data_IF_224015732966
#
_entry.id   IF_224015732966
#
_cell.length_a   1.000
_cell.length_b   1.000
_cell.length_c   1.000
_cell.angle_alpha   90.00
_cell.angle_beta   90.00
_cell.angle_gamma   90.00
#
_symmetry.space_group_name_H-M   'P 1'
#
loop_
_entity.id
_entity.type
_entity.pdbx_description
1 polymer ?
#
# COMPACT_ATOMS: atom_id res chain seq x y z
N UNK A 1 48.56 -14.15 54.67
CA UNK A 1 48.15 -14.83 53.93
C UNK A 1 46.40 -13.89 53.33
N UNK A 2 45.87 -13.00 54.77
CA UNK A 2 44.61 -12.54 55.05
C UNK A 2 44.67 -11.29 54.35
N UNK A 3 45.48 -10.32 54.18
CA UNK A 3 46.09 -9.21 53.26
C UNK A 3 45.94 -8.84 52.06
N UNK A 4 46.85 -10.58 51.33
CA UNK A 4 47.26 -10.67 49.95
C UNK A 4 45.47 -10.67 49.24
N UNK A 5 44.50 -11.64 49.99
CA UNK A 5 43.34 -11.56 49.05
C UNK A 5 42.48 -10.35 49.25
N UNK A 6 42.43 -9.57 50.39
CA UNK A 6 41.83 -8.40 50.55
C UNK A 6 42.02 -7.45 49.58
N UNK A 7 43.66 -7.47 48.86
CA UNK A 7 44.31 -6.56 47.75
C UNK A 7 44.09 -7.04 46.54
N UNK A 8 43.59 -8.47 46.08
CA UNK A 8 43.11 -9.20 45.17
C UNK A 8 41.66 -8.80 44.68
N UNK A 9 41.04 -8.95 45.93
CA UNK A 9 39.39 -8.68 45.94
C UNK A 9 38.87 -6.83 45.70
N UNK A 10 39.98 -6.24 46.46
CA UNK A 10 39.90 -4.51 45.94
C UNK A 10 40.56 -4.12 44.32
N UNK A 11 41.61 -4.89 44.25
CA UNK A 11 41.99 -5.06 42.43
C UNK A 11 40.50 -5.44 41.34
N UNK A 12 39.85 -6.53 41.83
CA UNK A 12 38.94 -6.74 41.06
C UNK A 12 37.60 -5.90 41.28
N UNK A 13 37.30 -5.47 42.38
CA UNK A 13 36.51 -4.73 42.36
C UNK A 13 36.32 -3.25 41.21
N UNK A 14 37.61 -2.88 41.70
CA UNK A 14 38.35 -1.85 40.66
C UNK A 14 38.25 -1.63 38.85
N UNK A 15 38.55 -3.01 38.68
CA UNK A 15 38.72 -3.36 37.33
C UNK A 15 37.01 -3.99 36.93
N UNK A 16 36.68 -4.02 38.05
CA UNK A 16 34.74 -4.78 37.54
C UNK A 16 34.23 -3.14 37.28
N UNK A 17 34.46 -2.21 38.19
CA UNK A 17 34.10 -0.83 37.99
C UNK A 17 34.49 -0.20 36.96
N UNK A 18 35.69 -0.30 36.57
CA UNK A 18 36.57 0.21 35.33
C UNK A 18 35.58 -0.46 34.22
N UNK A 19 35.87 -1.46 33.62
CA UNK A 19 35.29 -2.17 32.57
C UNK A 19 33.83 -1.91 33.03
N UNK A 20 32.75 -1.75 33.69
CA UNK A 20 31.50 -1.41 33.61
C UNK A 20 31.26 0.14 33.20
N UNK A 21 32.42 1.38 33.62
CA UNK A 21 32.56 2.40 33.13
C UNK A 21 33.09 2.69 31.81
N UNK A 22 33.74 1.73 31.49
CA UNK A 22 34.15 1.70 29.96
C UNK A 22 33.38 1.37 28.83
N UNK A 23 32.46 0.28 29.42
CA UNK A 23 31.08 0.04 28.49
C UNK A 23 30.33 0.74 29.07
N UNK A 24 30.30 1.64 30.04
CA UNK A 24 28.78 3.01 29.43
C UNK A 24 29.67 3.98 29.04
N UNK A 25 31.29 4.21 29.01
CA UNK A 25 31.52 5.59 27.90
C UNK A 25 31.69 5.02 26.38
N UNK A 26 31.65 3.65 26.06
CA UNK A 26 31.90 3.39 24.45
C UNK A 26 30.35 3.15 24.51
N UNK A 27 29.31 3.08 25.25
CA UNK A 27 27.97 3.44 24.85
C UNK A 27 27.91 4.64 24.64
N UNK A 28 28.09 5.90 25.24
CA UNK A 28 28.50 7.28 25.21
C UNK A 28 28.97 7.64 23.67
N UNK A 29 29.82 7.04 23.33
CA UNK A 29 30.78 7.45 22.13
C UNK A 29 30.04 6.56 20.86
N UNK A 30 29.10 5.67 20.47
CA UNK A 30 27.84 5.52 20.00
C UNK A 30 27.48 6.15 18.30
N UNK A 31 28.13 5.00 17.61
CA UNK A 31 27.51 5.03 16.23
C UNK A 31 26.08 4.90 15.66
N UNK A 32 25.48 5.09 16.54
CA UNK A 32 24.24 4.45 16.43
C UNK A 32 22.87 5.31 15.46
N UNK A 33 22.41 5.15 14.77
CA UNK A 33 21.20 5.68 13.88
C UNK A 33 20.88 6.94 15.11
N UNK A 34 20.75 6.92 15.73
CA UNK A 34 20.44 7.86 17.09
C UNK A 34 21.31 8.94 17.03
N UNK A 35 22.55 8.44 17.32
CA UNK A 35 24.01 9.43 17.62
C UNK A 35 23.66 9.92 16.23
N UNK A 36 24.06 9.50 15.07
CA UNK A 36 24.65 9.62 13.77
C UNK A 36 23.17 10.96 13.01
N UNK A 37 22.00 10.94 13.71
CA UNK A 37 20.78 12.21 13.71
C UNK A 37 21.45 13.14 15.16
N UNK A 38 21.18 12.70 15.68
CA UNK A 38 21.99 13.83 16.85
C UNK A 38 22.76 14.85 16.10
N UNK A 39 24.21 14.27 15.29
CA UNK A 39 25.36 15.07 15.17
C UNK A 39 24.85 15.58 13.87
N UNK A 40 23.90 15.76 13.11
CA UNK A 40 23.23 16.24 11.71
C UNK A 40 22.24 17.17 12.25
N UNK A 41 22.34 18.59 11.93
CA UNK A 41 21.59 19.85 12.17
C UNK A 41 20.37 19.61 11.55
N UNK A 42 20.44 18.33 10.21
CA UNK A 42 19.25 18.81 9.48
C UNK A 42 18.05 17.79 10.25
N UNK A 43 18.23 17.12 11.34
CA UNK A 43 17.46 16.09 11.42
C UNK A 43 17.16 16.85 13.27
N UNK A 44 17.09 17.44 13.42
CA UNK A 44 17.41 18.31 14.99
C UNK A 44 15.43 18.21 15.49
N UNK A 45 14.34 18.37 14.57
CA UNK A 45 13.03 17.89 14.97
C UNK A 45 12.32 16.72 14.99
N UNK A 46 13.61 15.83 14.14
CA UNK A 46 12.90 14.43 14.16
C UNK A 46 13.77 13.62 15.51
N UNK A 47 14.65 14.66 16.02
CA UNK A 47 15.77 13.97 17.33
C UNK A 47 14.72 14.45 18.21
N UNK A 48 14.28 16.13 18.43
CA UNK A 48 13.38 15.87 19.33
C UNK A 48 11.69 15.28 19.58
N UNK A 49 11.65 14.56 18.42
CA UNK A 49 10.16 13.98 18.49
C UNK A 49 11.01 12.20 19.27
N UNK A 50 11.82 11.52 18.52
CA UNK A 50 12.48 10.43 19.27
C UNK A 50 12.87 10.52 20.69
N UNK A 51 13.38 11.62 21.06
CA UNK A 51 13.31 12.22 22.87
C UNK A 51 12.32 12.40 23.41
N UNK A 52 11.05 12.67 23.21
CA UNK A 52 9.59 12.65 23.36
C UNK A 52 8.54 11.81 23.34
N UNK A 53 9.10 10.39 22.63
CA UNK A 53 8.22 9.19 22.22
C UNK A 53 9.04 8.08 22.30
N UNK A 54 8.96 7.39 23.12
CA UNK A 54 10.05 6.35 23.63
C UNK A 54 9.91 4.89 23.09
N UNK A 55 8.92 5.12 22.51
CA UNK A 55 8.40 3.71 21.48
C UNK A 55 8.83 3.80 20.07
N UNK A 56 8.86 4.87 19.48
CA UNK A 56 9.59 5.17 18.31
C UNK A 56 10.95 5.24 18.17
N UNK A 57 11.50 5.27 19.44
CA UNK A 57 13.27 5.56 19.87
C UNK A 57 13.55 3.89 20.10
N UNK A 58 12.81 3.61 20.80
CA UNK A 58 12.82 1.39 21.07
C UNK A 58 13.13 1.24 19.59
N UNK A 59 12.12 1.51 18.93
CA UNK A 59 12.59 0.59 17.54
C UNK A 59 13.46 0.78 16.28
N UNK A 60 14.06 2.17 16.79
CA UNK A 60 15.39 2.30 16.62
C UNK A 60 16.46 1.79 17.44
N UNK A 61 16.44 1.75 18.73
CA UNK A 61 17.36 1.04 19.89
C UNK A 61 17.91 -0.48 19.54
N UNK A 62 16.70 -1.01 19.30
CA UNK A 62 16.49 -2.66 19.58
C UNK A 62 17.41 -3.35 18.45
N UNK A 63 17.35 -3.22 17.46
CA UNK A 63 17.75 -3.64 16.38
C UNK A 63 18.56 -3.19 15.29
N UNK A 64 18.99 -4.28 13.78
CA UNK A 64 19.21 -3.39 12.94
C UNK A 64 17.82 -2.85 12.03
N UNK A 65 18.31 -1.62 11.78
CA UNK A 65 17.20 -0.74 11.06
C UNK A 65 17.59 0.15 9.81
N UNK A 66 16.80 0.44 8.86
CA UNK A 66 16.77 1.62 8.10
C UNK A 66 15.67 2.79 8.11
N UNK A 67 16.09 3.80 8.20
CA UNK A 67 15.73 4.15 8.37
C UNK A 67 15.40 5.76 7.30
N UNK A 68 13.92 6.37 6.35
CA UNK A 68 14.14 7.36 5.83
C UNK A 68 13.91 8.62 6.38
N UNK A 69 14.95 9.50 6.97
CA UNK A 69 14.89 10.26 8.13
C UNK A 69 14.30 11.82 7.48
N UNK A 70 12.93 12.36 7.59
CA UNK A 70 12.69 13.73 7.00
C UNK A 70 13.50 14.32 8.31
N UNK A 71 14.03 15.50 7.07
CA UNK A 71 14.84 16.64 7.33
C UNK A 71 13.95 17.66 7.82
N UNK A 72 14.35 18.81 8.94
CA UNK A 72 13.50 19.92 8.96
C UNK A 72 12.52 20.58 8.35
N UNK A 73 12.97 20.86 7.25
CA UNK A 73 12.00 21.49 6.20
C UNK A 73 11.02 20.51 5.93
N UNK A 74 11.17 18.99 5.72
CA UNK A 74 9.82 18.42 5.64
C UNK A 74 9.00 18.25 6.80
N UNK A 75 9.57 18.45 7.92
CA UNK A 75 8.80 18.95 9.36
C UNK A 75 7.89 20.16 8.94
N UNK A 76 8.09 21.35 8.65
CA UNK A 76 7.79 22.48 8.69
C UNK A 76 6.80 22.51 7.15
N UNK A 77 6.96 21.66 6.38
CA UNK A 77 6.15 21.56 5.36
C UNK A 77 4.53 20.38 5.57
N UNK A 78 4.92 19.51 6.45
CA UNK A 78 3.88 18.89 7.31
C UNK A 78 3.14 19.49 7.98
N UNK A 79 3.93 20.88 9.16
CA UNK A 79 3.05 21.65 10.00
C UNK A 79 2.13 22.08 9.12
N UNK A 80 2.71 22.96 8.13
CA UNK A 80 1.51 24.22 7.11
C UNK A 80 0.22 23.57 6.76
N UNK A 81 0.57 21.79 6.03
CA UNK A 81 -0.68 21.34 5.99
C UNK A 81 -2.10 21.06 6.86
N UNK A 82 -1.73 21.25 8.27
CA UNK A 82 -2.77 21.18 9.22
C UNK A 82 -3.15 20.14 10.04
N UNK A 83 -2.18 20.02 10.32
CA UNK A 83 -1.44 19.00 11.96
C UNK A 83 -2.54 18.13 12.33
N UNK A 84 -2.34 16.13 12.36
CA UNK A 84 -2.78 15.86 13.46
C UNK A 84 -1.49 15.32 14.24
N UNK A 85 -0.79 16.10 15.15
CA UNK A 85 0.31 15.56 16.27
C UNK A 85 0.27 13.89 16.52
N UNK A 86 -1.24 13.16 16.88
CA UNK A 86 -1.86 11.92 17.10
C UNK A 86 -1.48 10.83 16.35
N UNK A 87 -1.05 11.23 14.86
CA UNK A 87 -0.70 10.15 14.21
C UNK A 87 0.75 10.03 13.71
N UNK A 88 1.46 11.69 14.11
CA UNK A 88 3.18 11.47 13.98
C UNK A 88 3.83 10.62 14.27
N UNK A 89 3.48 9.54 15.36
CA UNK A 89 4.26 8.66 16.00
C UNK A 89 4.07 7.54 14.91
N UNK A 90 2.41 7.08 14.37
CA UNK A 90 2.17 5.86 13.10
C UNK A 90 3.24 6.57 11.91
N UNK A 91 2.84 8.01 11.52
CA UNK A 91 4.06 8.30 10.43
C UNK A 91 5.29 8.21 10.56
N UNK A 92 5.98 8.30 11.87
CA UNK A 92 7.84 7.89 11.67
C UNK A 92 7.85 6.96 12.41
N UNK A 93 7.14 6.01 12.47
CA UNK A 93 7.28 4.51 12.21
C UNK A 93 7.45 3.98 10.90
N UNK A 94 6.13 4.32 9.64
CA UNK A 94 6.25 4.22 8.34
C UNK A 94 7.51 4.35 7.77
N UNK A 95 8.52 4.94 8.08
CA UNK A 95 10.06 5.51 7.62
C UNK A 95 10.57 4.51 7.97
N UNK A 96 10.52 3.15 8.72
CA UNK A 96 11.26 2.42 9.34
C UNK A 96 11.26 1.18 8.83
N UNK A 97 12.33 0.99 7.99
CA UNK A 97 12.65 -0.75 7.80
C UNK A 97 12.82 -1.24 8.47
N UNK A 98 12.53 -2.30 9.40
CA UNK A 98 13.11 -3.07 10.16
C UNK A 98 13.75 -4.31 9.45
N UNK A 99 15.08 -4.54 10.66
CA UNK A 99 15.65 -6.11 10.47
C UNK A 99 16.42 -5.83 9.13
N UNK A 100 16.96 -5.01 8.58
CA UNK A 100 17.98 -4.47 7.13
C UNK A 100 18.56 -3.06 8.01
N UNK A 101 20.03 -3.75 6.88
CA UNK A 101 20.71 -2.57 6.46
C UNK A 101 20.71 -2.32 5.13
N UNK A 102 19.28 -1.21 4.27
CA UNK A 102 19.51 -1.04 3.10
C UNK A 102 20.75 -0.35 2.26
N UNK A 103 21.02 -1.24 0.98
CA UNK A 103 21.94 -0.38 0.40
C UNK A 103 21.31 0.43 -0.98
N UNK A 104 22.16 1.06 -1.35
CA UNK A 104 21.32 1.83 -2.81
C UNK A 104 20.81 1.21 -4.09
N UNK A 105 21.55 0.01 -3.73
CA UNK A 105 21.20 -1.13 -5.00
C UNK A 105 19.79 -1.87 -4.85
N UNK A 106 19.67 -1.96 -3.10
CA UNK A 106 18.20 -2.27 -2.90
C UNK A 106 17.02 -1.10 -3.11
N UNK A 107 17.99 -0.26 -2.82
CA UNK A 107 16.44 1.19 -3.60
C UNK A 107 15.88 1.03 -5.60
N UNK A 108 16.11 0.20 -6.17
CA UNK A 108 15.27 -0.32 -7.39
C UNK A 108 14.19 0.18 -7.36
N UNK A 109 13.83 0.37 -8.78
CA UNK A 109 12.71 0.46 -9.48
C UNK A 109 11.65 -0.37 -8.81
N UNK A 110 10.41 -0.30 -8.51
CA UNK A 110 9.50 -0.98 -8.01
C UNK A 110 9.62 -1.91 -6.62
N UNK A 111 10.65 -1.76 -6.24
CA UNK A 111 10.83 -2.57 -4.45
C UNK A 111 10.39 -2.10 -3.92
N UNK A 112 9.54 -3.53 -3.11
CA UNK A 112 8.55 -3.22 -2.03
C UNK A 112 9.18 -2.91 0.02
N UNK A 113 9.31 -2.39 -0.24
CA UNK A 113 10.33 -2.34 1.66
C UNK A 113 9.35 -2.53 2.15
N UNK A 114 9.29 -3.19 3.27
CA UNK A 114 8.25 -3.77 4.40
C UNK A 114 8.65 -2.55 5.75
N UNK A 115 7.76 -1.63 5.80
CA UNK A 115 7.65 -0.88 7.04
C UNK A 115 7.29 -1.32 8.78
N UNK A 116 7.63 -0.86 9.58
CA UNK A 116 7.42 -1.15 10.67
C UNK A 116 6.31 -1.04 11.26
N UNK A 117 4.95 -0.48 10.51
CA UNK A 117 3.52 -0.10 10.67
C UNK A 117 3.14 -1.20 10.00
N UNK A 118 2.15 -2.29 10.98
CA UNK A 118 0.78 -2.86 10.69
C UNK A 118 -0.16 -2.44 10.71
N UNK A 119 -1.16 -2.99 10.10
CA UNK A 119 -2.61 -2.60 10.08
C UNK A 119 -3.74 -3.36 10.21
N UNK A 120 -4.35 -3.63 10.83
CA UNK A 120 -5.57 -4.49 10.87
C UNK A 120 -5.96 -4.38 9.37
N UNK A 121 -6.85 -3.55 9.12
CA UNK A 121 -7.03 -3.49 7.25
C UNK A 121 -6.46 -4.18 6.25
N UNK A 122 -4.91 -4.17 6.30
CA UNK A 122 -4.01 -5.46 5.78
C UNK A 122 -3.74 -6.68 6.31
N UNK A 123 -4.94 -7.46 7.34
CA UNK A 123 -4.95 -8.26 8.12
C UNK A 123 -4.12 -8.39 9.25
N UNK A 124 -2.75 -7.64 9.69
CA UNK A 124 -1.96 -7.28 10.76
C UNK A 124 -0.72 -7.48 9.98
N UNK A 125 -0.43 -7.25 8.34
CA UNK A 125 0.77 -7.14 7.78
C UNK A 125 1.41 -6.10 7.79
N UNK A 126 2.74 -5.91 7.16
CA UNK A 126 3.66 -4.54 7.32
C UNK A 126 3.12 -4.09 6.27
N UNK A 127 3.18 -2.60 6.39
CA UNK A 127 2.45 -1.78 4.94
C UNK A 127 3.70 -1.52 4.72
N UNK A 128 3.95 -1.74 3.06
CA UNK A 128 4.74 -0.84 2.44
C UNK A 128 5.21 0.24 1.65
N UNK A 129 6.67 0.03 1.84
CA UNK A 129 7.18 1.47 1.24
C UNK A 129 7.30 1.02 -0.57
N UNK A 130 6.89 1.81 -1.19
CA UNK A 130 7.00 1.43 -2.69
C UNK A 130 8.12 2.33 -3.11
N UNK A 131 9.53 1.86 -4.18
CA UNK A 131 10.41 2.71 -4.36
C UNK A 131 10.39 3.07 -5.76
N UNK A 132 10.50 4.07 -6.03
CA UNK A 132 10.09 4.87 -7.50
C UNK A 132 11.34 4.83 -8.28
N UNK A 133 12.25 4.71 -8.97
CA UNK A 133 13.65 5.20 -9.44
C UNK A 133 13.48 5.65 -10.59
N UNK A 134 13.90 7.36 -11.12
CA UNK A 134 13.39 7.75 -11.96
C UNK A 134 14.45 7.71 -13.34
N UNK A 135 14.23 8.50 -14.04
CA UNK A 135 15.48 8.05 -15.25
C UNK A 135 16.54 8.91 -14.95
N UNK A 136 16.43 10.09 -14.38
CA UNK A 136 17.54 11.02 -13.86
C UNK A 136 18.27 10.94 -12.78
N UNK A 137 17.77 9.69 -12.26
CA UNK A 137 18.56 9.02 -10.76
C UNK A 137 17.92 8.92 -9.78
N UNK A 138 16.79 9.52 -9.95
CA UNK A 138 16.15 10.58 -8.53
C UNK A 138 15.52 9.14 -7.82
N UNK A 139 15.61 9.00 -6.52
CA UNK A 139 14.58 7.78 -5.44
C UNK A 139 13.66 8.65 -4.83
N UNK A 140 12.05 8.16 -5.28
CA UNK A 140 10.99 8.32 -4.62
C UNK A 140 10.40 7.87 -3.91
N UNK A 141 10.12 7.44 -2.53
CA UNK A 141 9.42 6.76 -1.68
C UNK A 141 7.68 6.90 -2.14
N UNK A 142 6.86 5.93 -2.37
CA UNK A 142 5.43 5.88 -2.29
C UNK A 142 5.29 7.41 -3.81
N UNK A 143 5.96 7.80 -4.56
CA UNK A 143 6.19 8.78 -5.27
C UNK A 143 5.54 9.97 -4.31
N UNK A 144 5.61 10.05 -3.01
CA UNK A 144 5.46 11.62 -2.32
C UNK A 144 6.66 12.21 -1.99
N UNK A 145 7.36 11.27 -1.17
CA UNK A 145 9.56 11.88 -0.96
C UNK A 145 10.08 11.35 -1.35
N UNK A 146 11.19 12.49 -1.46
CA UNK A 146 12.60 12.24 -2.36
C UNK A 146 13.22 11.86 -1.49
N UNK A 147 14.43 10.60 -1.84
CA UNK A 147 15.77 10.91 -1.09
C UNK A 147 16.64 11.76 -1.55
N UNK A 148 17.16 12.79 -0.42
CA UNK A 148 17.86 13.84 -1.12
C UNK A 148 19.10 14.11 -0.36
N UNK A 149 19.87 13.07 -0.20
CA UNK A 149 21.11 13.09 0.38
C UNK A 149 21.96 11.35 -0.41
N UNK A 150 23.21 11.27 0.30
CA UNK A 150 23.49 10.34 0.28
C UNK A 150 23.17 8.87 1.82
N UNK A 151 23.12 8.20 1.26
CA UNK A 151 22.89 7.28 2.58
C UNK A 151 24.01 7.28 4.05
N UNK A 152 23.63 7.40 5.12
CA UNK A 152 24.47 8.20 6.18
C UNK A 152 24.65 6.11 7.21
N UNK A 153 25.63 5.20 7.09
CA UNK A 153 25.65 4.40 7.59
C UNK A 153 26.10 4.53 9.45
N UNK A 154 25.61 3.91 9.87
CA UNK A 154 25.48 3.34 11.49
C UNK A 154 25.79 2.45 11.77
N UNK A 155 26.12 1.95 13.50
CA UNK A 155 26.58 0.83 14.02
C UNK A 155 25.42 -0.28 13.91
N UNK A 156 23.69 0.14 14.45
CA UNK A 156 22.84 -0.44 14.01
C UNK A 156 22.12 -0.17 13.07
N UNK A 157 22.41 0.26 11.72
CA UNK A 157 21.86 0.41 10.42
C UNK A 157 22.16 1.47 9.82
N UNK A 158 20.88 2.17 8.81
CA UNK A 158 21.26 3.14 7.91
C UNK A 158 20.45 4.57 7.46
N UNK A 159 20.51 4.81 7.28
CA UNK A 159 19.98 7.01 7.66
C UNK A 159 19.67 6.94 6.30
N UNK A 160 18.72 7.05 5.26
CA UNK A 160 18.67 8.11 4.44
C UNK A 160 17.81 9.08 3.89
N UNK A 161 18.25 10.38 3.83
CA UNK A 161 17.33 12.02 4.50
C UNK A 161 16.41 11.99 3.04
N UNK A 162 15.19 12.30 3.55
CA UNK A 162 14.00 12.27 2.54
C UNK A 162 13.36 13.56 2.85
N UNK A 163 12.96 14.11 1.75
CA UNK A 163 12.42 15.42 1.97
C UNK A 163 11.29 16.21 2.38
N UNK A 164 9.88 15.03 2.77
CA UNK A 164 8.58 15.37 3.76
C UNK A 164 8.82 13.73 4.33
N UNK A 165 7.50 14.19 5.47
CA UNK A 165 7.15 12.91 6.09
C UNK A 165 6.11 12.67 5.14
N UNK A 166 6.13 11.01 5.25
CA UNK A 166 5.39 10.34 4.12
C UNK A 166 3.60 9.84 5.31
N UNK A 167 3.37 10.20 4.03
CA UNK A 167 1.72 9.33 4.87
C UNK A 167 1.18 7.89 4.95
N UNK A 168 1.29 7.32 5.72
CA UNK A 168 0.47 6.19 5.63
C UNK A 168 -0.90 5.96 4.48
N UNK A 169 -0.64 5.31 3.61
CA UNK A 169 -1.63 5.11 2.63
C UNK A 169 -3.00 5.02 2.81
N UNK A 170 -3.80 5.72 2.27
CA UNK A 170 -4.78 5.74 1.87
C UNK A 170 -5.98 4.76 1.91
N UNK A 171 -7.56 4.67 1.86
CA UNK A 171 -8.34 3.74 1.53
C UNK A 171 -8.38 3.62 -0.07
N UNK A 172 -8.44 2.54 -0.81
CA UNK A 172 -8.24 2.48 -1.89
C UNK A 172 -9.49 3.35 -2.94
N UNK A 173 -10.26 3.18 -2.36
CA UNK A 173 -11.37 4.75 -2.75
C UNK A 173 -10.93 5.81 -2.96
N UNK A 174 -10.48 6.28 -1.87
CA UNK A 174 -9.44 7.80 -1.53
C UNK A 174 -8.80 7.73 -3.08
N UNK A 175 -7.66 6.69 -2.73
CA UNK A 175 -6.51 7.25 -3.21
C UNK A 175 -7.16 7.31 -5.02
N UNK A 176 -7.68 6.12 -5.32
CA UNK A 176 -8.25 6.29 -6.86
C UNK A 176 -9.33 7.51 -7.34
N UNK A 177 -9.52 8.23 -6.03
CA UNK A 177 -10.54 9.47 -6.39
C UNK A 177 -9.67 10.64 -6.58
N UNK A 178 -8.47 10.52 -6.19
CA UNK A 178 -7.10 11.65 -6.76
C UNK A 178 -7.13 11.99 -8.10
N UNK A 179 -7.03 10.86 -8.82
CA UNK A 179 -6.84 10.37 -10.22
C UNK A 179 -8.31 10.26 -10.98
N UNK A 180 -9.61 11.19 -11.17
CA UNK A 180 -10.81 10.80 -11.87
C UNK A 180 -10.49 10.60 -13.10
N UNK A 181 -9.20 11.27 -13.97
CA UNK A 181 -9.25 11.00 -15.40
C UNK A 181 -8.85 9.37 -16.15
N UNK A 182 -8.46 8.60 -14.97
CA UNK A 182 -8.38 7.33 -15.19
C UNK A 182 -9.25 6.33 -14.13
N UNK A 183 -9.85 6.60 -13.39
CA UNK A 183 -10.77 5.57 -12.46
C UNK A 183 -12.20 6.34 -12.55
N UNK A 184 -13.14 7.36 -13.07
CA UNK A 184 -13.94 7.59 -12.83
C UNK A 184 -15.06 6.61 -13.05
N UNK A 185 -15.15 6.11 -13.81
CA UNK A 185 -15.96 4.77 -13.91
C UNK A 185 -16.24 3.53 -13.20
N UNK A 186 -14.89 3.07 -12.84
CA UNK A 186 -14.53 2.54 -11.40
C UNK A 186 -15.16 2.90 -9.74
N UNK A 187 -14.98 4.05 -9.41
CA UNK A 187 -16.10 5.08 -8.90
C UNK A 187 -17.00 5.24 -8.70
N UNK A 188 -17.76 5.51 -10.12
CA UNK A 188 -19.47 5.28 -10.44
C UNK A 188 -20.02 4.21 -9.75
N UNK A 189 -18.73 2.97 -10.20
CA UNK A 189 -19.38 1.71 -9.96
C UNK A 189 -19.45 1.34 -8.68
N UNK A 190 -18.57 1.70 -8.00
CA UNK A 190 -18.95 1.64 -6.75
C UNK A 190 -19.62 2.37 -5.62
N UNK A 191 -20.40 3.24 -6.47
CA UNK A 191 -21.65 4.01 -5.80
C UNK A 191 -22.60 3.35 -6.36
N UNK A 192 -23.00 3.07 -6.91
CA UNK A 192 -24.03 2.34 -7.68
C UNK A 192 -24.02 1.21 -7.11
N UNK A 193 -23.08 -0.07 -7.02
CA UNK A 193 -23.13 -1.16 -5.94
C UNK A 193 -23.77 -1.07 -4.67
N UNK A 194 -23.14 -0.29 -4.11
CA UNK A 194 -22.73 0.21 -2.64
C UNK A 194 -21.58 -0.76 -2.35
N UNK A 195 -20.53 -1.15 -3.24
CA UNK A 195 -19.11 -2.15 -3.14
C UNK A 195 -18.08 -1.25 -2.43
N UNK A 196 -18.47 0.08 -2.19
CA UNK A 196 -17.22 0.88 -1.46
C UNK A 196 -17.24 0.56 0.10
N UNK A 197 -19.03 0.48 1.07
CA UNK A 197 -18.71 -0.77 2.42
C UNK A 197 -18.63 -1.90 2.55
N UNK A 198 -18.40 -2.34 0.89
CA UNK A 198 -18.08 -3.77 1.19
C UNK A 198 -16.63 -4.34 1.12
N UNK A 199 -16.06 -3.22 0.33
CA UNK A 199 -14.53 -3.21 0.56
C UNK A 199 -14.30 -3.03 1.43
N UNK A 200 -14.95 -1.86 2.52
CA UNK A 200 -13.58 -1.52 3.72
C UNK A 200 -14.31 -2.12 4.63
N UNK A 201 -15.09 -3.56 4.68
CA UNK A 201 -15.22 -4.56 5.77
C UNK A 201 -14.39 -5.66 5.40
N UNK A 202 -13.91 -5.72 4.33
CA UNK A 202 -12.63 -6.75 4.06
C UNK A 202 -11.60 -6.53 4.57
N UNK A 203 -10.80 -7.60 4.99
CA UNK A 203 -9.20 -7.11 5.54
C UNK A 203 -8.54 -7.67 4.76
N UNK A 204 -7.21 -7.20 3.91
CA UNK A 204 -6.04 -7.71 3.54
C UNK A 204 -6.10 -8.47 2.05
N UNK A 205 -6.87 -7.59 1.24
CA UNK A 205 -7.32 -7.81 -0.15
C UNK A 205 -5.98 -7.18 -1.19
N UNK A 206 -6.53 -7.86 -2.15
CA UNK A 206 -5.77 -7.32 -3.80
C UNK A 206 -7.36 -7.02 -4.50
N UNK A 207 -6.69 -5.83 -5.03
CA UNK A 207 -7.72 -4.79 -5.73
C UNK A 207 -7.57 -4.93 -7.17
N UNK A 208 -8.22 -5.60 -8.12
CA UNK A 208 -7.74 -5.26 -9.82
C UNK A 208 -8.88 -4.26 -10.05
N UNK A 209 -8.12 -2.69 -10.63
CA UNK A 209 -8.99 -1.72 -11.10
C UNK A 209 -8.69 -1.75 -12.36
N UNK A 210 -9.55 -1.72 -12.91
CA UNK A 210 -10.02 -1.00 -14.82
C UNK A 210 -9.40 -0.14 -14.66
N UNK A 211 -8.97 0.40 -15.74
CA UNK A 211 -8.98 1.90 -15.89
C UNK A 211 -10.32 2.86 -17.05
N UNK A 212 -10.13 3.76 -16.87
CA UNK A 212 -11.26 4.10 -17.80
C UNK A 212 -11.52 3.52 -19.00
N UNK A 213 -10.39 3.54 -19.82
CA UNK A 213 -9.85 3.07 -21.59
C UNK A 213 -10.39 1.80 -21.27
N UNK A 214 -10.16 0.72 -20.04
CA UNK A 214 -10.35 -0.73 -19.82
C UNK A 214 -12.15 -0.85 -20.01
N UNK A 215 -13.18 0.15 -19.26
CA UNK A 215 -14.43 0.23 -19.29
C UNK A 215 -14.39 0.66 -20.64
N UNK A 216 -14.42 1.84 -20.88
CA UNK A 216 -14.89 2.27 -22.12
C UNK A 216 -15.20 1.54 -23.38
N UNK A 217 -13.77 0.16 -23.45
CA UNK A 217 -13.61 -0.62 -24.47
C UNK A 217 -14.41 -1.69 -24.50
N UNK A 218 -15.78 -1.63 -23.34
CA UNK A 218 -16.81 -2.38 -23.41
C UNK A 218 -18.11 -2.27 -24.30
N UNK A 219 -17.61 -0.53 -24.96
CA UNK A 219 -18.53 -0.39 -25.56
C UNK A 219 -20.21 0.67 -24.90
N UNK A 220 -20.58 1.11 -25.22
CA UNK A 220 -21.19 2.42 -24.91
C UNK A 220 -23.01 1.60 -24.56
N UNK A 221 -23.23 0.39 -25.00
CA UNK A 221 -24.46 -0.35 -24.91
C UNK A 221 -24.31 -1.17 -24.04
N UNK A 222 -23.04 -1.49 -23.84
CA UNK A 222 -23.00 -2.92 -22.39
C UNK A 222 -22.56 -1.69 -21.18
N UNK A 223 -22.16 -0.54 -21.28
CA UNK A 223 -21.76 0.26 -20.44
C UNK A 223 -23.10 1.17 -19.82
N UNK A 224 -24.02 1.32 -20.75
CA UNK A 224 -25.86 1.82 -20.25
C UNK A 224 -26.15 0.46 -19.79
N UNK A 225 -25.83 -0.38 -20.07
CA UNK A 225 -26.60 -2.03 -19.45
C UNK A 225 -26.24 -1.59 -18.04
N UNK A 226 -24.89 -1.76 -17.75
CA UNK A 226 -24.25 -1.81 -16.01
C UNK A 226 -25.04 -0.87 -15.51
N UNK A 227 -24.57 0.46 -15.87
CA UNK A 227 -24.67 1.79 -15.34
C UNK A 227 -26.01 2.28 -15.49
N UNK A 228 -26.86 1.51 -16.01
CA UNK A 228 -28.64 2.38 -16.10
C UNK A 228 -29.71 1.11 -16.07
N UNK A 229 -30.74 1.30 -15.31
CA UNK A 229 -31.57 0.53 -15.69
C UNK A 229 -33.05 1.04 -16.79
N UNK A 230 -32.81 2.05 -17.11
CA UNK A 230 -33.50 2.54 -18.33
C UNK A 230 -32.62 1.24 -19.61
N UNK A 231 -31.13 1.23 -19.64
CA UNK A 231 -30.26 0.79 -20.10
C UNK A 231 -30.61 -0.42 -20.60
N UNK A 232 -31.29 -1.24 -19.96
CA UNK A 232 -32.22 -2.49 -19.88
C UNK A 232 -33.59 -2.88 -20.19
N UNK A 233 -34.04 -1.47 -20.94
CA UNK A 233 -35.76 -1.31 -21.53
C UNK A 233 -36.28 -1.31 -20.31
N UNK A 234 -35.82 -1.40 -19.23
CA UNK A 234 -36.46 -0.88 -17.64
C UNK A 234 -37.03 0.18 -17.87
N UNK A 235 -38.18 0.53 -18.34
CA UNK A 235 -38.73 2.36 -17.99
C UNK A 235 -39.13 2.02 -16.69
N UNK A 236 -38.73 2.76 -15.55
CA UNK A 236 -39.03 2.44 -14.42
C UNK A 236 -40.59 2.21 -14.68
N UNK A 237 -42.03 1.91 -14.45
CA UNK A 237 -42.73 1.51 -14.28
C UNK A 237 -43.93 2.69 -13.75
N UNK A 238 -43.01 4.20 -12.67
CA UNK A 238 -44.16 4.77 -12.38
C UNK A 238 -43.31 5.98 -12.03
N UNK A 239 -43.86 6.96 -12.45
CA UNK A 239 -43.32 8.21 -12.09
C UNK A 239 -44.08 9.45 -10.60
N UNK A 240 -44.83 7.99 -9.84
CA UNK A 240 -45.31 8.68 -8.80
C UNK A 240 -44.41 7.32 -7.14
N UNK A 241 -44.63 7.87 -6.30
CA UNK A 241 -44.57 7.51 -5.23
C UNK A 241 -44.41 6.30 -4.57
N UNK A 242 -45.38 5.30 -5.19
CA UNK A 242 -46.33 3.81 -5.20
C UNK A 242 -45.35 2.80 -5.79
N UNK A 243 -43.97 3.03 -6.22
CA UNK A 243 -43.52 1.92 -6.80
C UNK A 243 -43.29 1.10 -5.66
N UNK A 244 -43.81 -0.55 -5.32
CA UNK A 244 -43.46 -1.83 -4.67
C UNK A 244 -42.65 -2.93 -6.05
N UNK A 245 -41.53 -2.33 -6.32
CA UNK A 245 -40.68 -2.84 -7.00
C UNK A 245 -39.51 -3.25 -6.45
N UNK A 246 -38.38 -4.17 -6.18
CA UNK A 246 -37.74 -4.39 -4.88
C UNK A 246 -36.59 -3.35 -5.03
N UNK A 247 -36.61 -2.35 -4.63
CA UNK A 247 -35.62 -1.25 -3.74
C UNK A 247 -34.46 -1.70 -3.45
N UNK A 248 -32.87 -1.02 -3.56
CA UNK A 248 -32.20 -1.28 -2.39
C UNK A 248 -32.41 -0.70 -0.64
N UNK A 249 -31.57 -1.23 0.32
CA UNK A 249 -31.42 -0.79 1.18
C UNK A 249 -31.75 1.44 0.72
N UNK A 250 -31.36 1.84 0.02
CA UNK A 250 -31.42 3.44 0.16
C UNK A 250 -32.31 3.66 -1.26
N UNK A 251 -33.14 2.88 -1.58
CA UNK A 251 -34.43 3.16 -2.17
C UNK A 251 -34.22 3.60 -3.73
N UNK A 252 -33.07 2.64 -4.34
CA UNK A 252 -32.72 2.81 -5.51
C UNK A 252 -33.25 1.27 -6.72
N UNK A 253 -33.97 1.58 -8.00
CA UNK A 253 -34.36 0.49 -8.60
C UNK A 253 -32.88 -0.70 -8.38
N UNK A 254 -33.38 -2.18 -8.20
CA UNK A 254 -32.75 -3.10 -8.09
C UNK A 254 -33.01 -4.08 -9.18
N UNK A 255 -32.01 -3.31 -11.08
CA UNK A 255 -32.01 -3.80 -12.01
C UNK A 255 -30.82 -4.84 -11.73
N UNK A 256 -31.50 -5.66 -13.03
CA UNK A 256 -30.24 -6.45 -13.53
C UNK A 256 -28.66 -6.73 -13.81
N UNK A 257 -28.57 -5.26 -14.63
CA UNK A 257 -27.11 -4.76 -14.66
C UNK A 257 -26.70 -4.43 -13.65
N UNK A 258 -27.28 -3.75 -12.69
CA UNK A 258 -26.45 -3.23 -11.43
C UNK A 258 -26.07 -4.82 -10.68
N UNK A 259 -27.00 -5.97 -10.63
CA UNK A 259 -26.83 -7.12 -10.05
C UNK A 259 -25.90 -7.37 -10.69
N UNK A 260 -25.25 -7.60 -12.09
CA UNK A 260 -24.35 -7.73 -12.59
C UNK A 260 -23.21 -7.07 -12.28
N UNK A 261 -23.34 -5.62 -12.61
CA UNK A 261 -22.06 -4.93 -11.91
C UNK A 261 -21.27 -5.40 -10.71
N UNK A 262 -22.59 -5.26 -9.76
CA UNK A 262 -22.03 -5.80 -8.18
C UNK A 262 -21.41 -7.52 -7.98
N UNK A 263 -21.48 -8.37 -9.37
CA UNK A 263 -20.62 -9.21 -9.18
C UNK A 263 -19.36 -9.41 -9.50
N UNK A 264 -19.30 -8.34 -10.82
CA UNK A 264 -18.16 -7.70 -11.88
C UNK A 264 -17.20 -6.90 -10.71
N UNK A 265 -17.64 -6.18 -9.83
CA UNK A 265 -17.22 -6.03 -8.53
C UNK A 265 -16.41 -6.77 -7.72
N UNK A 266 -17.22 -7.83 -7.22
CA UNK A 266 -16.95 -8.96 -6.35
C UNK A 266 -15.84 -9.76 -7.03
N UNK A 267 -15.63 -10.16 -8.43
CA UNK A 267 -14.74 -10.47 -9.18
C UNK A 267 -13.57 -10.16 -8.74
N UNK A 268 -13.27 -8.01 -9.13
CA UNK A 268 -12.46 -7.77 -8.79
C UNK A 268 -11.28 -7.51 -7.55
N UNK A 269 -11.94 -8.26 -6.68
CA UNK A 269 -11.59 -8.02 -5.10
C UNK A 269 -11.03 -9.35 -4.62
N UNK A 270 -10.07 -9.71 -4.86
CA UNK A 270 -9.57 -11.05 -4.39
C UNK A 270 -9.22 -10.96 -2.66
N UNK A 271 -9.30 -11.91 -1.87
CA UNK A 271 -9.33 -12.06 -0.42
C UNK A 271 -8.10 -12.63 -0.42
N UNK A 272 -7.27 -12.14 -0.36
CA UNK A 272 -5.41 -11.94 0.02
C UNK A 272 -4.80 -11.42 -0.62
N UNK A 273 -4.14 -10.58 0.12
CA UNK A 273 -2.98 -9.59 -0.17
C UNK A 273 -1.55 -10.28 -1.34
N UNK A 274 -1.94 -10.10 -2.22
CA UNK A 274 -0.52 -10.75 -3.38
C UNK A 274 -0.18 -9.21 -4.01
N UNK A 275 1.36 -8.90 -3.39
CA UNK A 275 2.07 -8.00 -4.07
C UNK A 275 3.07 -8.69 -5.56
N UNK A 276 3.04 -7.76 -6.70
CA UNK A 276 3.77 -8.33 -7.79
C UNK A 276 4.88 -9.60 -7.57
N UNK A 277 5.40 -9.05 -6.55
CA UNK A 277 6.62 -9.75 -6.29
C UNK A 277 6.16 -11.46 -5.35
N UNK A 278 4.50 -11.51 -5.02
CA UNK A 278 4.28 -12.62 -4.68
C UNK A 278 3.63 -13.37 -5.57
N UNK A 279 3.26 -12.80 -6.54
CA UNK A 279 2.59 -13.10 -8.05
C UNK A 279 4.13 -13.60 -8.96
N UNK A 280 5.12 -13.20 -8.65
CA UNK A 280 6.31 -13.07 -9.73
C UNK A 280 7.20 -14.68 -9.40
N UNK A 281 6.68 -14.87 -7.57
CA UNK A 281 7.69 -15.88 -6.82
C UNK A 281 6.58 -17.24 -7.44
N UNK A 282 5.05 -17.06 -7.87
CA UNK A 282 4.89 -18.37 -7.66
C UNK A 282 4.38 -18.47 -9.15
N UNK A 283 4.05 -17.73 -9.96
CA UNK A 283 4.18 -17.55 -11.64
C UNK A 283 2.89 -18.12 -11.79
N UNK A 284 2.33 -18.75 -11.28
CA UNK A 284 0.69 -19.10 -11.42
C UNK A 284 0.10 -19.29 -9.98
N UNK A 285 -0.95 -18.16 -9.91
CA UNK A 285 -1.22 -18.01 -8.61
C UNK A 285 -3.13 -18.47 -8.78
N UNK A 286 -3.86 -19.06 -7.97
CA UNK A 286 -5.46 -19.06 -7.66
C UNK A 286 -5.72 -18.05 -6.33
N UNK A 287 -6.48 -17.10 -6.80
CA UNK A 287 -6.77 -16.33 -5.32
C UNK A 287 -8.94 -16.73 -5.35
N UNK A 288 -9.41 -17.27 -4.68
CA UNK A 288 -10.73 -16.64 -4.11
C UNK A 288 -11.23 -15.03 -4.35
N UNK A 289 -12.37 -14.71 -4.52
CA UNK A 289 -12.74 -13.57 -4.25
C UNK A 289 -13.96 -13.36 -3.92
N UNK A 290 -14.68 -12.26 -3.68
CA UNK A 290 -16.16 -12.08 -3.42
C UNK A 290 -16.99 -12.20 -4.20
N UNK A 291 -16.64 -12.71 -5.57
CA UNK A 291 -17.67 -13.26 -6.60
C UNK A 291 -17.83 -15.10 -6.53
N UNK A 292 -17.02 -15.42 -5.46
CA UNK A 292 -16.91 -17.03 -5.11
C UNK A 292 -16.37 -17.99 -6.27
N UNK A 293 -15.80 -17.07 -7.39
CA UNK A 293 -15.02 -17.31 -8.62
C UNK A 293 -13.73 -17.20 -8.47
N UNK A 294 -13.16 -17.89 -8.87
CA UNK A 294 -11.25 -17.79 -8.33
C UNK A 294 -10.91 -17.02 -9.68
N UNK A 295 -10.15 -15.77 -9.12
CA UNK A 295 -8.73 -15.41 -10.38
C UNK A 295 -7.23 -16.53 -10.28
N UNK A 296 -7.58 -16.63 -11.58
CA UNK A 296 -6.08 -17.13 -11.99
C UNK A 296 -5.35 -16.17 -12.55
N UNK A 297 -3.98 -15.92 -11.77
CA UNK A 297 -3.10 -15.10 -12.23
C UNK A 297 -2.03 -15.92 -12.30
N UNK A 298 -1.32 -14.93 -13.52
CA UNK A 298 -0.07 -15.61 -14.08
C UNK A 298 0.45 -14.57 -14.38
N UNK A 299 2.14 -15.10 -13.81
CA UNK A 299 3.36 -13.68 -13.87
C UNK A 299 4.67 -14.43 -14.24
N UNK A 300 5.03 -13.04 -14.73
CA UNK A 300 6.38 -13.28 -15.41
C UNK A 300 6.80 -12.41 -15.93
N UNK A 301 8.28 -12.61 -15.42
CA UNK A 301 9.45 -11.83 -15.54
C UNK A 301 10.33 -12.03 -16.80
N UNK A 302 10.76 -11.25 -17.68
CA UNK A 302 11.64 -10.51 -18.55
C UNK A 302 12.99 -9.92 -18.23
N UNK A 303 14.00 -9.90 -18.37
CA UNK A 303 15.03 -8.83 -18.56
C UNK A 303 14.41 -6.94 -18.30
N UNK A 304 13.34 -7.40 -19.43
CA UNK A 304 13.05 -5.95 -20.03
C UNK A 304 11.50 -5.32 -19.46
N UNK A 305 10.46 -6.49 -18.76
CA UNK A 305 9.31 -5.81 -18.57
C UNK A 305 8.50 -7.37 -17.67
N UNK A 306 8.31 -6.90 -16.26
CA UNK A 306 7.44 -7.60 -15.54
C UNK A 306 5.47 -7.80 -16.53
N UNK A 307 5.18 -8.99 -16.56
CA UNK A 307 3.98 -9.08 -17.23
C UNK A 307 3.36 -10.06 -16.14
N UNK A 308 1.78 -9.29 -16.33
CA UNK A 308 0.64 -9.98 -15.36
C UNK A 308 -0.22 -10.26 -15.67
N UNK A 309 -0.89 -11.29 -16.23
CA UNK A 309 -1.90 -11.63 -16.92
C UNK A 309 -3.22 -12.21 -15.76
N UNK A 310 -4.19 -11.95 -15.62
CA UNK A 310 -5.63 -12.16 -15.08
C UNK A 310 -6.45 -12.58 -15.74
N UNK A 311 -6.90 -13.97 -15.05
CA UNK A 311 -7.90 -14.67 -16.18
C UNK A 311 -7.58 -14.73 -17.89
N UNK A 312 -6.71 -15.03 -18.20
CA UNK A 312 -5.95 -14.73 -19.48
C UNK A 312 -6.36 -13.86 -20.86
N UNK A 313 -6.87 -12.74 -19.75
CA UNK A 313 -7.39 -11.56 -20.40
C UNK A 313 -6.91 -10.16 -20.23
N UNK A 314 -6.69 -10.07 -19.00
CA UNK A 314 -6.55 -8.72 -18.21
C UNK A 314 -5.55 -8.84 -18.05
N UNK A 315 -4.54 -7.83 -18.77
CA UNK A 315 -3.08 -7.36 -18.61
C UNK A 315 -2.98 -6.22 -17.10
N UNK A 316 -2.36 -6.39 -16.27
CA UNK A 316 -1.49 -5.84 -15.12
C UNK A 316 -0.81 -4.05 -16.03
N UNK A 317 -1.24 -3.31 -15.74
CA UNK A 317 -0.32 -2.08 -16.69
C UNK A 317 0.17 -1.07 -15.48
N UNK A 318 0.00 -1.50 -14.22
CA UNK A 318 0.51 -0.71 -13.28
C UNK A 318 0.13 -1.48 -11.81
N UNK A 319 1.18 -2.33 -11.47
CA UNK A 319 1.47 -2.78 -10.24
C UNK A 319 1.87 -2.09 -8.95
N UNK A 320 0.70 -2.81 -7.95
CA UNK A 320 1.21 -2.27 -6.51
C UNK A 320 0.86 -1.02 -6.43
N UNK A 321 -0.14 -0.51 -6.55
CA UNK A 321 -0.78 1.10 -5.88
C UNK A 321 -0.64 0.79 -4.56
N UNK A 322 0.04 1.58 -3.12
CA UNK A 322 -0.20 0.89 -2.49
C UNK A 322 -2.05 1.78 -1.71
N UNK A 323 -2.48 0.83 -0.80
CA UNK A 323 -3.39 1.25 -0.15
C UNK A 323 -3.79 0.86 1.44
N UNK A 324 -4.53 0.92 2.07
CA UNK A 324 -4.37 0.51 3.81
C UNK A 324 -5.38 -0.90 3.64
N UNK A 325 -6.01 -1.47 2.20
CA UNK A 325 -6.54 -2.10 2.47
C UNK A 325 -5.37 -3.42 1.80
N UNK A 326 -4.65 -3.04 0.80
CA UNK A 326 -4.13 -3.62 0.63
C UNK A 326 -3.12 -3.35 -1.22
N UNK A 327 -2.65 -4.17 -1.62
CA UNK A 327 -2.13 -3.96 -3.27
C UNK A 327 -3.09 -3.37 -4.32
N UNK A 328 -2.95 -2.32 -5.04
CA UNK A 328 -4.07 -2.10 -6.19
C UNK A 328 -3.02 -2.53 -7.51
N UNK A 329 -3.54 -3.54 -8.48
CA UNK A 329 -3.29 -3.91 -9.46
C UNK A 329 -4.33 -3.06 -10.42
N UNK A 330 -3.40 -2.36 -11.26
CA UNK A 330 -4.65 -1.64 -12.31
C UNK A 330 -4.26 -2.19 -13.58
N UNK A 331 -5.63 -2.71 -14.30
CA UNK A 331 -5.93 -3.38 -15.30
C UNK A 331 -6.32 -2.94 -16.55
N UNK A 332 -5.72 -3.06 -17.84
CA UNK A 332 -6.67 -2.69 -18.93
C UNK A 332 -7.52 -3.22 -19.33
N UNK A 333 -8.29 -4.45 -18.87
CA UNK A 333 -9.69 -4.51 -18.97
C UNK A 333 -10.00 -5.36 -18.16
N UNK A 334 -11.29 -5.13 -18.13
CA UNK A 334 -12.54 -5.83 -17.03
C UNK A 334 -12.68 -7.53 -17.44
N UNK A 335 -12.51 -7.87 -15.97
CA UNK A 335 -12.97 -9.14 -15.83
C UNK A 335 -14.18 -9.41 -15.44
N UNK A 336 -14.88 -10.05 -16.63
CA UNK A 336 -16.48 -10.69 -16.33
C UNK A 336 -16.37 -12.10 -15.99
N UNK A 337 -17.57 -11.97 -15.13
CA UNK A 337 -17.91 -13.34 -14.09
C UNK A 337 -18.54 -14.00 -15.61
N UNK A 338 -18.06 -15.25 -15.43
CA UNK A 338 -18.23 -16.53 -16.37
C UNK A 338 -19.87 -16.74 -17.12
N UNK A 339 -20.88 -16.53 -15.59
CA UNK A 339 -22.41 -16.22 -15.75
C UNK A 339 -22.79 -15.06 -16.29
N UNK A 340 -21.82 -14.17 -16.65
CA UNK A 340 -22.24 -12.68 -16.91
C UNK A 340 -22.72 -12.47 -18.69
N UNK A 341 -23.34 -12.73 -19.46
CA UNK A 341 -23.54 -12.36 -20.55
C UNK A 341 -23.77 -10.59 -20.85
N UNK A 342 -23.17 -9.55 -21.31
CA UNK A 342 -23.22 -8.22 -21.58
C UNK A 342 -23.99 -8.30 -23.14
N UNK A 343 -24.97 -7.44 -23.18
CA UNK A 343 -25.58 -7.10 -24.52
C UNK A 343 -24.62 -7.44 -25.76
N UNK A 344 -24.44 -6.72 -25.91
CA UNK A 344 -23.14 -6.52 -27.40
C UNK A 344 -22.88 -8.18 -27.49
N UNK A 345 -22.50 -8.79 -26.17
CA UNK A 345 -21.14 -9.94 -26.59
C UNK A 345 -21.83 -11.08 -26.77
N UNK A 346 -23.36 -11.15 -26.48
CA UNK A 346 -23.99 -12.03 -26.99
C UNK A 346 -24.72 -11.52 -28.60
N UNK A 347 -24.88 -10.07 -29.13
CA UNK A 347 -25.15 -10.11 -30.23
C UNK A 347 -24.47 -10.73 -31.45
N UNK A 348 -22.71 -10.27 -30.99
CA UNK A 348 -21.77 -10.92 -31.62
C UNK A 348 -21.50 -12.80 -31.70
N UNK A 349 -22.39 -13.46 -31.01
CA UNK A 349 -22.55 -14.70 -30.83
C UNK A 349 -23.35 -15.42 -31.60
N UNK A 350 -24.31 -14.45 -31.78
CA UNK A 350 -25.50 -14.75 -32.48
C UNK A 350 -25.36 -14.81 -33.78
N UNK A 351 -24.48 -13.73 -34.20
CA UNK A 351 -24.29 -13.81 -36.08
C UNK A 351 -23.75 -15.05 -36.88
N UNK A 352 -23.23 -15.56 -36.29
CA UNK A 352 -22.46 -16.87 -37.24
C UNK A 352 -23.61 -18.42 -37.71
N UNK A 353 -24.87 -17.71 -37.13
CA UNK A 353 -25.84 -18.93 -37.44
C UNK A 353 -26.84 -18.25 -38.11
N UNK A 354 -26.78 -17.83 -39.91
CA UNK A 354 -27.94 -17.74 -41.07
C UNK A 354 -26.66 -18.24 -42.48
#
# INVERSE_FOLDING_TARGET
MRILFALVCLIQLLAVGASCFQHELDRRAGNTIIDQLRQDRRFTRLVEVLDNEPGLRDELDSDTASIFAPDNEAFEAWIQRGYDKRRLRDLLSYHIVPDIKLTADQLKDGALLKSTVRLPSLDNRHQRLRVFRLANGEVWLNMESRVIGPETPADNGVIFPVHRILNLPSMAAEMLATMPGRFSLWLLGLERTDMKQVIAQETGVTLFVPSNEAWEALGNENLKYLFSCVGQNIIPPCISDDCVGGRNARGSPDCKGRQDLTQIFKLHIARQVAFSSDMLAEKSLEMDTLAREKLAVRASKSDEDTVIIVNDKARVIFSDALSSEGPIQITNQILIPKNIGLPQDVEKRGGFER
#
